data_IF_209869162414
#
_entry.id   IF_209869162414
#
_cell.length_a   1.000
_cell.length_b   1.000
_cell.length_c   1.000
_cell.angle_alpha   90.00
_cell.angle_beta   90.00
_cell.angle_gamma   90.00
#
_symmetry.space_group_name_H-M   'P 1'
#
loop_
_entity.id
_entity.type
_entity.pdbx_description
1 polymer ?
#
# COMPACT_ATOMS: atom_id res chain seq x y z
N UNK A 1 -67.99 20.38 -70.08
CA UNK A 1 -67.03 19.43 -70.25
C UNK A 1 -66.86 20.41 -68.68
N UNK A 2 -66.86 19.18 -67.69
CA UNK A 2 -65.84 19.31 -66.33
C UNK A 2 -64.73 18.98 -66.57
N UNK A 3 -63.86 19.50 -65.61
CA UNK A 3 -62.22 19.30 -65.66
C UNK A 3 -61.84 18.21 -64.53
N UNK A 4 -61.63 17.09 -64.70
CA UNK A 4 -61.13 16.27 -63.60
C UNK A 4 -59.69 17.05 -62.76
N UNK A 5 -59.75 16.97 -61.35
CA UNK A 5 -58.84 17.13 -60.48
C UNK A 5 -58.11 15.57 -60.04
N UNK A 6 -56.81 15.68 -60.33
CA UNK A 6 -56.06 14.89 -59.53
C UNK A 6 -55.92 15.02 -58.07
N UNK A 7 -56.26 14.31 -57.37
CA UNK A 7 -55.98 14.00 -55.48
C UNK A 7 -54.48 13.23 -55.73
N UNK A 8 -53.22 14.10 -54.99
CA UNK A 8 -52.07 13.39 -55.04
C UNK A 8 -52.04 13.17 -53.65
N UNK A 9 -52.06 12.12 -53.68
CA UNK A 9 -51.96 11.26 -51.99
C UNK A 9 -50.85 11.15 -51.53
N UNK A 10 -50.34 12.19 -50.37
CA UNK A 10 -48.69 11.86 -49.92
C UNK A 10 -48.49 10.73 -49.35
N UNK A 11 -47.85 9.90 -49.22
CA UNK A 11 -47.56 8.87 -48.27
C UNK A 11 -46.43 10.08 -47.21
N UNK A 12 -46.93 9.94 -46.09
CA UNK A 12 -45.71 10.08 -44.68
C UNK A 12 -44.97 9.00 -44.21
N UNK A 13 -44.15 8.75 -44.77
CA UNK A 13 -43.20 7.82 -44.04
C UNK A 13 -42.94 8.15 -42.57
N UNK A 14 -43.09 7.84 -41.47
CA UNK A 14 -43.04 8.07 -40.41
C UNK A 14 -41.47 7.23 -39.96
N UNK A 15 -40.03 7.86 -39.49
CA UNK A 15 -39.21 7.29 -39.81
C UNK A 15 -38.69 6.93 -38.12
N UNK A 16 -39.10 5.90 -37.83
CA UNK A 16 -38.86 5.01 -36.16
C UNK A 16 -37.36 5.04 -36.26
N UNK A 17 -36.67 6.53 -35.22
CA UNK A 17 -35.38 6.30 -35.11
C UNK A 17 -35.44 4.98 -33.54
N UNK A 18 -34.55 4.15 -34.10
CA UNK A 18 -34.52 3.18 -33.18
C UNK A 18 -32.94 3.56 -31.92
N UNK A 19 -32.67 4.28 -31.13
CA UNK A 19 -31.55 4.48 -30.58
C UNK A 19 -31.04 3.18 -29.24
N UNK A 20 -30.14 2.83 -30.16
CA UNK A 20 -30.00 1.67 -29.93
C UNK A 20 -29.00 2.42 -28.55
N UNK A 21 -29.12 2.24 -27.24
CA UNK A 21 -28.08 2.75 -26.26
C UNK A 21 -26.94 1.60 -26.16
N UNK A 22 -26.18 1.74 -26.72
CA UNK A 22 -24.51 1.15 -26.50
C UNK A 22 -24.19 1.12 -25.51
N UNK A 23 -24.26 0.01 -24.37
CA UNK A 23 -23.69 -0.12 -23.24
C UNK A 23 -22.47 -0.44 -23.65
N UNK A 24 -21.41 0.64 -23.62
CA UNK A 24 -19.93 0.43 -23.72
C UNK A 24 -19.04 -0.02 -22.59
N UNK A 25 -19.20 -1.42 -22.20
CA UNK A 25 -18.18 -1.86 -21.60
C UNK A 25 -16.84 -0.99 -21.46
N UNK A 26 -16.86 0.02 -20.71
CA UNK A 26 -15.12 0.65 -20.13
C UNK A 26 -14.45 -0.69 -19.96
N UNK A 27 -13.58 -1.17 -20.82
CA UNK A 27 -12.19 -2.21 -20.75
C UNK A 27 -12.04 -1.49 -19.52
N UNK A 28 -11.49 -2.81 -17.96
CA UNK A 28 -11.23 -2.64 -16.65
C UNK A 28 -9.67 -1.64 -17.41
N UNK A 29 -9.38 -0.10 -17.16
CA UNK A 29 -8.10 0.68 -17.98
C UNK A 29 -7.05 -0.63 -17.45
N UNK A 30 -5.99 -0.88 -18.13
CA UNK A 30 -4.95 -1.55 -17.79
C UNK A 30 -3.88 -0.66 -16.44
N UNK A 31 -3.77 -1.47 -15.29
CA UNK A 31 -3.06 -0.74 -14.36
C UNK A 31 -2.05 0.02 -15.03
N UNK A 32 -1.66 1.45 -14.92
CA UNK A 32 -0.75 1.56 -15.50
C UNK A 32 1.13 1.14 -14.97
N UNK A 33 2.13 1.23 -15.75
CA UNK A 33 2.94 0.78 -15.60
C UNK A 33 4.05 1.56 -14.26
N UNK A 34 2.99 2.04 -13.88
CA UNK A 34 3.41 3.01 -12.23
C UNK A 34 3.52 1.83 -11.23
N UNK A 35 2.39 0.60 -11.16
CA UNK A 35 2.37 -0.42 -10.34
C UNK A 35 3.15 -1.79 -10.63
N UNK A 36 4.08 -1.57 -11.77
CA UNK A 36 4.67 -2.93 -12.17
C UNK A 36 5.85 -4.02 -10.84
N UNK A 37 6.24 -2.85 -10.03
CA UNK A 37 7.04 -3.22 -9.00
C UNK A 37 6.39 -2.37 -7.71
N UNK A 38 6.18 -3.22 -6.54
CA UNK A 38 5.87 -2.86 -5.31
C UNK A 38 6.45 -1.03 -5.33
N UNK A 39 6.01 -0.23 -4.09
CA UNK A 39 6.66 1.21 -4.31
C UNK A 39 7.55 0.92 -2.72
N UNK A 40 8.46 1.78 -3.15
CA UNK A 40 9.11 1.91 -1.50
C UNK A 40 9.70 3.17 -1.07
N UNK A 41 9.51 3.49 0.24
CA UNK A 41 8.64 4.25 1.26
C UNK A 41 8.85 4.62 2.64
N UNK A 42 8.27 5.59 3.47
CA UNK A 42 8.08 5.84 4.37
C UNK A 42 6.61 6.20 4.70
N UNK A 43 6.01 5.69 6.11
CA UNK A 43 4.78 6.40 6.19
C UNK A 43 4.37 6.46 7.80
N UNK A 44 3.98 7.78 8.06
CA UNK A 44 3.73 8.02 9.59
C UNK A 44 3.42 7.41 10.64
N UNK A 45 2.57 6.78 10.29
CA UNK A 45 1.66 5.66 11.55
C UNK A 45 2.51 5.34 12.52
N UNK A 46 4.04 4.65 12.14
CA UNK A 46 4.56 3.86 13.38
C UNK A 46 5.40 4.73 14.37
N UNK A 47 5.03 5.93 13.85
CA UNK A 47 6.12 7.26 14.99
C UNK A 47 4.76 7.98 15.66
N UNK A 48 3.72 7.72 14.68
CA UNK A 48 2.19 8.67 15.61
C UNK A 48 1.53 7.71 16.71
N UNK A 49 1.98 5.88 16.40
CA UNK A 49 1.22 5.25 17.29
C UNK A 49 2.29 4.93 18.52
N UNK A 50 3.08 5.42 18.63
CA UNK A 50 4.25 5.03 19.60
C UNK A 50 4.27 5.77 20.67
N UNK A 51 4.19 4.93 22.04
CA UNK A 51 3.87 6.14 23.32
C UNK A 51 5.14 6.42 23.85
N UNK A 52 6.18 6.22 23.12
CA UNK A 52 7.77 7.12 23.83
C UNK A 52 7.15 8.68 23.49
N UNK A 53 7.68 9.73 24.73
CA UNK A 53 7.20 10.79 24.86
C UNK A 53 8.03 11.93 23.73
N UNK A 54 8.99 11.37 23.05
CA UNK A 54 9.10 12.24 21.51
C UNK A 54 8.37 12.02 20.65
N UNK A 55 7.39 10.98 20.38
CA UNK A 55 6.61 10.51 19.43
C UNK A 55 4.64 10.88 19.92
N UNK A 56 3.97 10.09 19.06
CA UNK A 56 2.88 9.64 19.17
C UNK A 56 1.74 10.94 18.02
N UNK A 57 0.41 11.02 18.52
CA UNK A 57 -0.17 11.92 17.49
C UNK A 57 0.00 12.74 17.22
N UNK A 58 0.87 13.78 18.04
CA UNK A 58 0.85 15.06 17.60
C UNK A 58 2.70 15.20 16.87
N UNK A 59 2.75 14.34 16.71
CA UNK A 59 4.49 13.95 15.87
C UNK A 59 3.73 14.71 14.50
N UNK A 60 3.23 14.27 13.90
CA UNK A 60 3.18 14.81 12.90
C UNK A 60 2.91 16.42 12.84
N UNK A 61 3.73 16.75 11.78
CA UNK A 61 3.68 17.78 11.46
C UNK A 61 4.44 18.21 10.05
N UNK A 62 3.97 19.39 9.39
CA UNK A 62 4.71 19.58 8.16
C UNK A 62 6.46 19.75 8.68
N UNK A 63 6.96 20.37 9.52
CA UNK A 63 8.21 20.27 9.97
C UNK A 63 8.95 18.90 10.08
N UNK A 64 8.66 18.08 10.95
CA UNK A 64 8.68 16.50 11.03
C UNK A 64 8.63 15.77 9.48
N UNK A 65 7.68 16.58 7.96
CA UNK A 65 7.94 15.49 7.44
C UNK A 65 8.46 16.24 6.51
N UNK A 66 8.71 17.70 6.56
CA UNK A 66 9.77 17.89 5.96
C UNK A 66 11.65 17.51 6.52
N UNK A 67 11.79 16.97 7.32
CA UNK A 67 12.90 16.80 8.39
C UNK A 67 13.11 14.81 7.89
N UNK A 68 11.68 13.89 7.67
CA UNK A 68 11.95 12.30 6.68
C UNK A 68 11.81 12.73 5.31
N UNK A 69 11.62 14.15 4.68
CA UNK A 69 11.85 13.90 3.58
C UNK A 69 13.28 14.45 3.00
N UNK A 70 13.67 15.07 3.67
CA UNK A 70 15.87 15.09 3.85
C UNK A 70 16.16 14.20 4.14
N UNK A 71 16.05 13.77 4.68
CA UNK A 71 16.59 12.07 5.77
C UNK A 71 16.71 11.22 4.44
N UNK A 72 15.13 10.96 4.25
CA UNK A 72 14.93 10.07 2.87
C UNK A 72 15.71 10.39 1.34
N UNK A 73 15.87 11.91 0.90
CA UNK A 73 16.54 12.33 -0.11
C UNK A 73 18.17 11.86 0.35
N UNK A 74 18.46 12.02 1.37
CA UNK A 74 19.98 11.85 1.42
C UNK A 74 20.21 10.55 1.63
N UNK A 75 20.26 9.19 2.52
CA UNK A 75 20.22 8.25 2.86
C UNK A 75 19.51 6.97 2.01
N UNK A 76 18.30 7.04 1.73
CA UNK A 76 17.35 6.12 0.85
C UNK A 76 17.44 6.36 -0.63
N UNK A 77 17.30 7.44 -1.18
CA UNK A 77 16.70 7.92 -2.22
C UNK A 77 17.42 7.08 -3.55
N UNK A 78 18.64 6.94 -3.25
CA UNK A 78 19.73 6.40 -4.17
C UNK A 78 18.58 4.76 -4.32
N UNK A 79 18.58 4.54 -3.40
CA UNK A 79 18.51 2.59 -3.12
C UNK A 79 16.78 2.64 -3.64
N UNK A 80 15.66 3.56 -3.95
CA UNK A 80 14.67 3.41 -4.59
C UNK A 80 13.81 3.71 -3.93
N UNK A 81 14.35 4.29 -2.32
CA UNK A 81 12.81 4.90 -1.79
C UNK A 81 12.29 5.94 -1.93
N UNK A 82 11.35 6.24 -2.47
CA UNK A 82 10.64 7.30 -3.39
C UNK A 82 9.48 8.32 -2.69
N UNK A 83 8.52 7.19 -1.76
CA UNK A 83 7.60 7.89 -1.55
C UNK A 83 7.16 8.50 0.17
N UNK A 84 7.14 9.41 0.54
CA UNK A 84 6.51 9.96 1.59
C UNK A 84 4.97 10.08 2.25
N UNK A 85 4.73 9.15 2.59
CA UNK A 85 2.76 8.74 3.13
C UNK A 85 2.97 9.48 4.66
N UNK A 86 1.61 10.17 4.91
CA UNK A 86 0.77 11.14 5.47
C UNK A 86 0.19 9.71 5.94
N UNK A 87 -0.25 9.56 7.11
CA UNK A 87 -1.06 8.51 7.57
C UNK A 87 -2.03 9.58 8.42
N UNK A 88 -3.21 8.77 8.91
CA UNK A 88 -4.37 9.45 9.40
C UNK A 88 -3.99 11.12 10.62
N UNK A 89 -5.14 11.83 10.47
CA UNK A 89 -4.34 12.73 11.08
C UNK A 89 -4.04 14.14 10.64
N UNK A 90 -3.62 14.05 9.27
CA UNK A 90 -3.55 15.56 8.43
C UNK A 90 -4.08 16.26 8.42
N UNK A 91 -4.81 15.65 8.49
CA UNK A 91 -6.57 16.84 8.37
C UNK A 91 -7.66 16.56 9.67
N UNK A 92 -6.56 16.34 10.65
CA UNK A 92 -7.13 16.36 12.03
C UNK A 92 -6.92 17.28 13.04
N UNK A 93 -7.36 17.79 13.96
CA UNK A 93 -6.89 18.88 15.36
C UNK A 93 -6.12 18.23 15.88
N UNK A 94 -5.66 18.70 16.98
CA UNK A 94 -4.89 17.70 18.55
C UNK A 94 -6.19 16.97 18.61
N UNK A 95 -7.45 17.11 18.70
CA UNK A 95 -8.03 16.13 19.88
C UNK A 95 -8.95 15.61 18.62
N UNK A 96 -8.00 14.84 17.52
CA UNK A 96 -8.59 14.35 16.34
C UNK A 96 -10.29 14.47 15.86
N UNK A 97 -10.26 15.72 15.90
CA UNK A 97 -11.60 16.57 14.71
C UNK A 97 -11.03 16.46 13.49
N UNK A 98 -11.64 15.62 12.57
CA UNK A 98 -11.52 16.05 11.03
C UNK A 98 -12.29 17.34 10.74
N UNK A 99 -11.31 17.78 9.88
CA UNK A 99 -11.40 18.79 9.15
C UNK A 99 -12.00 18.53 7.74
N UNK A 100 -12.88 19.61 7.12
CA UNK A 100 -13.57 19.50 5.78
C UNK A 100 -13.99 20.47 5.49
N UNK A 101 -13.51 21.06 3.93
CA UNK A 101 -14.55 22.29 3.46
C UNK A 101 -16.25 21.94 3.51
N UNK A 102 -16.75 23.14 3.38
CA UNK A 102 -17.59 23.18 2.73
C UNK A 102 -18.49 22.64 1.61
N UNK A 103 -17.72 22.09 1.18
CA UNK A 103 -18.56 20.44 0.20
C UNK A 103 -17.88 19.16 0.97
N UNK A 104 -17.55 19.13 2.15
CA UNK A 104 -16.96 18.15 2.61
C UNK A 104 -15.80 17.36 1.74
N UNK A 105 -14.88 18.46 1.38
CA UNK A 105 -13.57 17.83 1.14
C UNK A 105 -12.82 17.84 2.12
N UNK A 106 -11.88 16.80 2.41
CA UNK A 106 -10.77 17.11 3.39
C UNK A 106 -9.73 18.14 3.18
N UNK A 107 -9.58 18.97 4.48
CA UNK A 107 -8.51 20.14 4.40
C UNK A 107 -7.47 19.88 5.29
N UNK A 108 -6.41 20.40 5.17
CA UNK A 108 -4.93 20.14 6.29
C UNK A 108 -5.55 20.84 7.36
N UNK A 109 -5.16 20.62 8.59
CA UNK A 109 -5.32 20.82 10.11
C UNK A 109 -4.21 22.36 10.01
N UNK A 110 -4.33 23.67 10.00
CA UNK A 110 -3.27 24.89 9.91
C UNK A 110 -3.01 24.60 11.13
N UNK A 111 -2.39 24.38 12.18
CA UNK A 111 -1.55 23.82 12.91
C UNK A 111 -0.59 22.88 12.85
N UNK A 112 -1.15 22.05 12.26
CA UNK A 112 0.29 20.68 11.80
C UNK A 112 0.75 21.17 10.84
N UNK A 113 0.07 21.95 9.54
CA UNK A 113 0.39 22.23 8.18
C UNK A 113 -0.20 23.75 7.77
N UNK A 114 0.84 24.75 8.62
CA UNK A 114 0.55 26.05 8.28
C UNK A 114 0.54 26.38 6.76
N UNK A 115 1.25 25.91 5.86
CA UNK A 115 1.95 26.33 4.53
C UNK A 115 0.85 25.23 3.93
N UNK A 116 0.38 24.46 3.95
CA UNK A 116 -0.98 23.83 3.56
C UNK A 116 -0.01 22.32 2.55
N UNK A 117 -1.08 21.25 2.32
CA UNK A 117 -0.41 20.11 1.55
C UNK A 117 0.12 20.81 0.28
N UNK A 118 -0.51 21.52 -0.60
CA UNK A 118 -0.27 21.58 -1.99
C UNK A 118 1.55 22.66 -1.84
N UNK A 119 2.35 23.03 -0.88
CA UNK A 119 3.32 23.37 -0.61
C UNK A 119 4.20 22.37 -0.03
N UNK A 120 3.31 21.53 1.16
CA UNK A 120 4.48 20.52 0.70
C UNK A 120 4.57 19.52 0.53
N UNK A 121 4.02 18.99 -0.63
CA UNK A 121 3.97 18.26 -1.53
C UNK A 121 5.11 18.88 -2.81
N UNK A 122 5.28 19.89 -3.15
CA UNK A 122 6.05 20.41 -3.96
C UNK A 122 7.44 20.57 -3.48
N UNK A 123 7.67 20.94 -1.71
CA UNK A 123 8.50 20.66 -1.20
C UNK A 123 9.19 18.96 -1.24
N UNK A 124 8.37 17.88 -1.02
CA UNK A 124 8.74 17.07 -1.74
C UNK A 124 9.18 16.20 -2.55
N UNK A 125 8.42 16.57 -3.80
CA UNK A 125 9.29 16.70 -5.47
C UNK A 125 9.94 17.77 -5.48
N UNK A 126 10.77 18.82 -4.93
CA UNK A 126 11.27 19.15 -5.31
C UNK A 126 12.83 18.39 -4.71
N UNK A 127 12.25 17.44 -3.92
CA UNK A 127 13.89 16.37 -3.21
C UNK A 127 13.75 15.34 -4.34
N UNK A 128 13.08 15.17 -5.56
CA UNK A 128 12.90 14.21 -6.29
C UNK A 128 12.28 12.72 -5.74
N UNK A 129 11.29 13.38 -4.55
CA UNK A 129 10.28 12.49 -4.06
C UNK A 129 8.82 12.46 -4.62
N UNK A 130 8.19 11.83 -3.68
CA UNK A 130 6.93 11.67 -4.23
C UNK A 130 5.71 11.18 -2.91
N UNK A 131 4.69 12.41 -2.55
CA UNK A 131 3.74 12.83 -1.50
C UNK A 131 2.47 11.75 -1.63
N UNK A 132 2.27 10.68 -0.51
CA UNK A 132 1.10 10.30 0.23
C UNK A 132 0.43 10.90 0.76
N UNK A 133 -0.72 10.65 0.58
CA UNK A 133 -1.93 10.76 1.77
C UNK A 133 -3.48 9.83 2.17
N UNK A 134 -3.36 9.88 3.44
CA UNK A 134 -4.39 8.72 3.81
C UNK A 134 -6.10 9.35 4.24
N UNK A 135 -6.69 8.25 3.56
CA UNK A 135 -8.46 8.45 3.39
C UNK A 135 -9.21 7.12 4.13
N UNK A 136 -10.28 7.25 4.75
CA UNK A 136 -11.20 5.82 5.34
C UNK A 136 -11.82 5.60 4.00
N UNK A 137 -12.74 4.48 4.38
CA UNK A 137 -13.88 3.78 3.75
C UNK A 137 -15.02 4.79 3.94
N UNK A 138 -15.78 4.67 2.92
CA UNK A 138 -16.76 5.69 3.50
C UNK A 138 -17.56 7.04 3.65
N UNK A 139 -17.93 7.56 4.19
CA UNK A 139 -18.95 8.75 4.28
C UNK A 139 -18.98 9.36 5.71
N UNK A 140 -17.54 10.03 6.02
CA UNK A 140 -17.47 10.80 7.35
C UNK A 140 -19.13 11.23 8.12
N UNK A 141 -19.35 10.73 9.20
CA UNK A 141 -20.57 11.33 9.62
C UNK A 141 -20.34 12.81 10.15
N UNK A 142 -19.20 13.44 10.20
CA UNK A 142 -19.09 15.33 10.06
C UNK A 142 -19.86 15.68 8.96
N UNK A 143 -19.32 15.05 7.87
CA UNK A 143 -19.58 15.37 6.60
C UNK A 143 -21.12 15.47 6.67
N UNK A 144 -21.72 13.97 6.65
CA UNK A 144 -23.34 13.61 6.65
C UNK A 144 -23.71 15.15 7.50
N UNK A 145 -23.60 15.08 8.89
CA UNK A 145 -24.36 16.01 9.34
C UNK A 145 -24.07 17.45 8.79
N UNK A 146 -23.40 17.78 8.38
CA UNK A 146 -22.96 19.00 7.56
C UNK A 146 -23.38 18.90 6.65
N UNK A 147 -24.43 17.58 6.07
CA UNK A 147 -24.89 18.24 4.94
C UNK A 147 -24.34 18.78 3.07
N UNK A 148 -23.25 18.89 3.30
CA UNK A 148 -22.51 19.41 2.10
C UNK A 148 -22.72 19.29 0.67
N UNK A 149 -22.91 20.43 -0.19
CA UNK A 149 -23.25 20.81 -1.40
C UNK A 149 -22.13 20.04 -2.21
N UNK A 150 -22.27 18.57 -3.05
CA UNK A 150 -21.61 18.31 -3.97
C UNK A 150 -21.11 18.85 -5.28
N UNK A 151 -19.90 18.81 -5.27
CA UNK A 151 -19.02 19.73 -6.67
C UNK A 151 -19.92 19.15 -8.13
N UNK A 152 -20.39 19.84 -8.77
CA UNK A 152 -20.34 19.60 -10.13
C UNK A 152 -21.93 19.34 -9.76
N UNK A 153 -22.73 18.87 -8.69
CA UNK A 153 -24.22 18.42 -8.95
C UNK A 153 -25.42 18.88 -8.16
N UNK A 154 -26.43 18.67 -8.46
CA UNK A 154 -27.37 19.39 -7.19
C UNK A 154 -27.83 18.62 -5.94
N UNK A 155 -26.77 17.56 -5.89
CA UNK A 155 -27.13 16.70 -4.54
C UNK A 155 -26.30 17.47 -3.49
N UNK A 156 -26.08 16.84 -1.87
CA UNK A 156 -26.31 17.10 -1.15
C UNK A 156 -25.64 15.40 -0.44
N UNK A 157 -24.35 16.03 0.24
CA UNK A 157 -23.43 14.28 1.25
C UNK A 157 -25.04 14.02 1.88
N UNK A 158 -25.99 14.16 1.97
CA UNK A 158 -27.10 12.91 2.67
C UNK A 158 -27.67 12.34 1.34
N UNK A 159 -28.12 12.66 0.10
CA UNK A 159 -28.29 12.21 -0.58
C UNK A 159 -27.48 10.34 -1.02
N UNK A 160 -26.17 10.82 -0.71
CA UNK A 160 -25.79 9.30 -0.99
C UNK A 160 -25.35 8.70 -0.03
N UNK A 161 -25.81 8.70 1.19
CA UNK A 161 -25.73 7.87 2.26
C UNK A 161 -26.84 6.74 2.17
N UNK A 162 -26.76 5.53 2.33
CA UNK A 162 -27.33 4.30 2.42
C UNK A 162 -28.27 4.75 3.40
N UNK A 163 -29.82 4.25 2.95
CA UNK A 163 -30.54 4.54 3.96
C UNK A 163 -31.73 3.25 4.57
N UNK A 164 -31.89 3.02 5.54
CA UNK A 164 -31.11 3.72 6.76
C UNK A 164 -30.03 3.86 7.08
N UNK A 165 -29.45 4.50 7.41
CA UNK A 165 -28.12 4.87 8.20
C UNK A 165 -27.62 4.21 8.57
N UNK A 166 -26.39 3.44 7.69
CA UNK A 166 -25.65 2.37 8.17
C UNK A 166 -24.03 2.00 8.03
N UNK A 167 -23.65 2.01 9.13
CA UNK A 167 -22.22 2.41 9.60
C UNK A 167 -21.11 1.75 8.96
N UNK A 168 -20.33 2.21 8.30
CA UNK A 168 -19.07 1.62 7.52
C UNK A 168 -17.94 1.39 8.26
N UNK A 169 -17.00 1.07 7.44
CA UNK A 169 -15.47 0.63 7.75
C UNK A 169 -15.13 -0.37 8.89
N UNK A 170 -14.18 -0.94 9.05
CA UNK A 170 -13.63 -1.50 10.44
C UNK A 170 -14.01 -1.25 11.95
N UNK A 171 -14.01 0.42 11.88
CA UNK A 171 -14.26 0.91 12.75
C UNK A 171 -15.99 1.01 13.23
N UNK A 172 -16.58 1.21 12.29
CA UNK A 172 -18.23 1.74 12.16
C UNK A 172 -18.12 3.11 12.67
N UNK A 173 -16.91 3.66 12.10
CA UNK A 173 -16.66 5.76 11.99
C UNK A 173 -17.63 6.14 11.12
N UNK A 174 -17.81 5.57 9.57
CA UNK A 174 -18.50 6.70 8.70
C UNK A 174 -19.52 5.95 8.38
N UNK A 175 -20.31 6.40 7.63
CA UNK A 175 -21.72 5.94 7.03
C UNK A 175 -21.28 5.58 5.52
N UNK A 176 -21.98 4.23 5.24
CA UNK A 176 -21.92 3.70 3.92
C UNK A 176 -22.40 4.67 3.05
N UNK A 177 -21.84 5.01 1.73
CA UNK A 177 -22.26 5.38 0.65
C UNK A 177 -22.97 4.55 -0.28
N UNK A 178 -23.87 5.39 -0.74
CA UNK A 178 -24.88 3.93 -1.92
C UNK A 178 -23.91 4.81 -3.16
N UNK A 179 -23.71 3.73 -4.07
CA UNK A 179 -22.85 3.89 -4.89
C UNK A 179 -24.11 4.12 -6.28
N UNK A 180 -24.92 3.75 -5.88
CA UNK A 180 -26.31 3.60 -6.74
C UNK A 180 -26.91 5.00 -7.33
N UNK A 181 -26.71 5.57 -6.54
CA UNK A 181 -26.49 7.15 -6.77
C UNK A 181 -25.39 7.82 -7.23
N UNK A 182 -26.12 8.51 -8.56
CA UNK A 182 -25.17 8.89 -9.52
C UNK A 182 -24.47 10.03 -8.97
N UNK A 183 -24.38 10.66 -7.63
CA UNK A 183 -23.69 12.02 -7.18
C UNK A 183 -22.64 11.26 -6.19
N UNK A 184 -22.76 9.78 -6.13
CA UNK A 184 -21.87 9.31 -5.36
C UNK A 184 -20.02 9.22 -5.61
N UNK A 185 -20.46 8.95 -7.06
CA UNK A 185 -18.76 8.87 -7.47
C UNK A 185 -17.96 10.44 -7.83
N UNK A 186 -19.25 11.52 -8.19
CA UNK A 186 -19.03 12.85 -8.07
C UNK A 186 -18.58 13.52 -6.78
N UNK A 187 -18.88 12.71 -5.69
CA UNK A 187 -18.43 12.95 -4.41
C UNK A 187 -16.66 12.69 -4.00
N UNK A 188 -16.65 11.09 -4.50
CA UNK A 188 -15.07 10.51 -4.41
C UNK A 188 -14.14 11.38 -5.37
N UNK A 189 -14.91 11.09 -6.48
CA UNK A 189 -13.96 12.92 -8.14
C UNK A 189 -13.98 14.10 -7.07
N UNK A 190 -14.55 14.73 -6.30
CA UNK A 190 -13.92 15.80 -6.01
C UNK A 190 -13.44 15.69 -5.01
N UNK A 191 -12.89 14.90 -3.98
CA UNK A 191 -11.42 14.52 -3.44
C UNK A 191 -10.42 14.32 -4.41
N UNK A 192 -10.53 13.25 -4.77
CA UNK A 192 -9.32 13.11 -5.89
C UNK A 192 -8.84 14.18 -6.47
N UNK A 193 -10.02 15.00 -7.12
CA UNK A 193 -9.57 16.43 -8.19
C UNK A 193 -8.50 17.07 -7.08
N UNK A 194 -9.06 17.50 -5.65
CA UNK A 194 -8.92 18.04 -4.38
C UNK A 194 -7.06 17.46 -4.41
N UNK A 195 -6.93 16.23 -4.21
CA UNK A 195 -5.74 15.95 -4.09
C UNK A 195 -4.74 15.82 -5.31
N UNK A 196 -5.27 15.48 -6.42
CA UNK A 196 -4.40 15.70 -7.74
C UNK A 196 -3.77 16.90 -7.54
N UNK A 197 -4.61 18.45 -7.93
CA UNK A 197 -4.38 19.55 -7.63
C UNK A 197 -3.43 20.11 -6.56
N UNK A 198 -3.02 19.05 -5.64
CA UNK A 198 -2.33 19.16 -4.31
C UNK A 198 -0.84 18.50 -5.03
N UNK A 199 -1.12 17.56 -5.78
CA UNK A 199 0.05 16.92 -6.34
C UNK A 199 0.45 15.78 -5.84
N UNK A 200 -0.87 15.13 -4.55
CA UNK A 200 -0.79 13.70 -4.88
C UNK A 200 -0.68 12.47 -5.35
N UNK A 201 0.76 11.08 -5.41
CA UNK A 201 1.09 10.59 -5.84
C UNK A 201 0.77 8.98 -5.14
N UNK A 202 0.20 9.05 -4.11
CA UNK A 202 -0.35 7.87 -3.32
C UNK A 202 -1.86 8.26 -2.64
N UNK A 203 -2.32 7.33 -2.43
CA UNK A 203 -3.45 7.22 -1.46
C UNK A 203 -3.67 6.00 -0.54
N UNK A 204 -3.93 5.98 0.40
CA UNK A 204 -4.05 5.09 1.55
C UNK A 204 -5.90 5.04 1.94
N UNK A 205 -6.83 4.12 2.05
CA UNK A 205 -7.82 4.14 1.72
C UNK A 205 -7.87 3.23 2.80
N UNK A 206 -8.31 3.17 4.17
CA UNK A 206 -8.41 2.54 5.32
C UNK A 206 -9.70 1.92 5.80
N UNK A 207 -9.74 0.77 6.48
CA UNK A 207 -11.06 0.48 7.33
C UNK A 207 -11.85 -0.17 6.37
N UNK A 208 -11.05 -1.02 5.38
CA UNK A 208 -11.77 -1.59 4.17
C UNK A 208 -12.39 -3.00 4.62
N UNK A 209 -13.66 -3.29 4.56
CA UNK A 209 -14.14 -4.49 4.70
C UNK A 209 -14.88 -5.06 3.72
N UNK A 210 -15.68 -5.94 3.36
CA UNK A 210 -16.09 -6.86 2.61
C UNK A 210 -17.07 -5.71 1.47
N UNK A 211 -17.80 -4.86 2.70
CA UNK A 211 -18.46 -4.21 2.15
C UNK A 211 -18.31 -2.52 1.71
N UNK A 212 -17.14 -2.51 1.47
CA UNK A 212 -16.19 -1.46 0.73
C UNK A 212 -15.30 -1.62 -0.18
N UNK A 213 -15.42 -2.74 -0.94
CA UNK A 213 -15.16 -2.87 -2.19
C UNK A 213 -15.80 -1.79 -3.50
N UNK A 214 -16.82 -0.85 -3.59
CA UNK A 214 -17.06 -0.46 -3.39
C UNK A 214 -16.80 1.11 -3.52
N UNK A 215 -16.30 1.55 -2.21
CA UNK A 215 -15.71 2.23 -2.11
C UNK A 215 -14.18 2.40 -2.74
N UNK A 216 -13.57 1.49 -3.27
CA UNK A 216 -11.91 1.34 -3.72
C UNK A 216 -12.13 1.19 -5.08
N UNK A 217 -13.08 0.48 -5.97
CA UNK A 217 -13.73 0.72 -7.05
C UNK A 217 -14.08 2.36 -7.65
N UNK A 218 -14.78 3.14 -6.40
CA UNK A 218 -15.27 4.69 -6.77
C UNK A 218 -13.56 5.45 -6.79
N UNK A 219 -13.19 5.65 -5.54
CA UNK A 219 -11.84 6.05 -5.29
C UNK A 219 -10.23 5.48 -6.64
N UNK A 220 -10.58 4.70 -7.29
CA UNK A 220 -9.90 3.92 -8.65
C UNK A 220 -10.35 4.80 -9.92
N UNK A 221 -11.18 4.80 -9.85
CA UNK A 221 -12.29 5.74 -11.07
C UNK A 221 -11.84 6.98 -10.82
N UNK A 222 -11.83 7.75 -9.74
CA UNK A 222 -11.77 9.13 -9.04
C UNK A 222 -10.15 9.61 -9.73
N UNK A 223 -9.29 8.53 -9.24
CA UNK A 223 -7.93 8.97 -9.52
C UNK A 223 -7.61 8.63 -11.33
N UNK A 224 -8.08 7.67 -11.41
CA UNK A 224 -7.70 7.95 -13.29
C UNK A 224 -8.91 8.96 -14.05
N UNK A 225 -10.45 9.21 -13.62
CA UNK A 225 -10.81 10.69 -14.07
C UNK A 225 -9.70 12.11 -13.92
N UNK A 226 -9.12 11.69 -12.21
CA UNK A 226 -8.34 13.29 -12.31
C UNK A 226 -7.00 13.42 -13.08
N UNK A 227 -6.88 12.72 -13.87
CA UNK A 227 -5.67 12.65 -14.80
C UNK A 227 -4.21 12.53 -14.25
N UNK A 228 -4.47 12.62 -12.55
CA UNK A 228 -2.88 12.13 -11.78
C UNK A 228 -3.00 10.87 -11.42
N UNK A 229 -1.61 10.40 -11.80
CA UNK A 229 -1.52 9.10 -11.32
C UNK A 229 -1.04 8.83 -9.89
N UNK A 230 -1.90 8.44 -9.28
CA UNK A 230 -1.71 7.78 -7.77
C UNK A 230 -1.92 6.45 -7.73
N UNK A 231 -0.93 5.81 -6.56
CA UNK A 231 -0.66 4.70 -6.31
C UNK A 231 -2.36 4.25 -5.10
N UNK A 232 -2.61 3.49 -5.34
CA UNK A 232 -3.90 3.44 -4.22
C UNK A 232 -3.75 1.85 -3.71
N UNK A 233 -3.42 1.88 -2.25
CA UNK A 233 -3.67 0.85 -1.37
C UNK A 233 -5.09 0.75 -0.80
N UNK A 234 -5.32 -0.33 -0.68
CA UNK A 234 -6.73 -1.09 0.02
C UNK A 234 -5.77 -1.39 1.52
N UNK A 235 -6.31 -0.59 2.76
CA UNK A 235 -5.76 -1.10 3.86
C UNK A 235 -7.00 -1.54 5.05
N UNK A 236 -6.82 -2.35 5.69
CA UNK A 236 -7.72 -2.13 7.09
C UNK A 236 -7.13 -3.13 8.26
N UNK A 237 -7.34 -4.05 9.11
CA UNK A 237 -6.86 -4.40 10.58
C UNK A 237 -7.27 -5.87 10.62
N UNK A 238 -6.89 -6.67 10.17
CA UNK A 238 -6.66 -6.57 8.82
C UNK A 238 -8.43 -6.75 7.64
N UNK A 239 -7.46 -6.75 6.91
CA UNK A 239 -8.61 -6.95 5.29
C UNK A 239 -9.18 -8.32 5.27
N UNK A 240 -10.50 -8.51 5.27
CA UNK A 240 -10.80 -9.75 5.22
C UNK A 240 -10.50 -10.40 3.83
N UNK A 241 -10.01 -11.46 3.33
CA UNK A 241 -9.63 -12.20 2.82
C UNK A 241 -10.38 -12.43 1.48
N UNK A 242 -12.17 -12.70 1.13
CA UNK A 242 -12.74 -12.50 0.25
C UNK A 242 -13.19 -11.06 -0.16
N UNK A 243 -12.80 -9.76 0.38
CA UNK A 243 -12.81 -9.01 0.00
C UNK A 243 -11.89 -8.57 -0.86
N UNK A 244 -10.39 -9.27 -0.65
CA UNK A 244 -9.15 -9.30 -1.72
C UNK A 244 -9.46 -9.40 -3.28
N UNK A 245 -10.27 -10.32 -3.43
CA UNK A 245 -10.27 -10.25 -4.72
C UNK A 245 -11.06 -9.66 -5.45
N UNK A 246 -12.17 -9.09 -4.78
CA UNK A 246 -13.11 -7.92 -5.72
C UNK A 246 -12.37 -6.70 -5.24
N UNK A 247 -11.32 -6.51 -4.60
CA UNK A 247 -10.44 -5.40 -4.66
C UNK A 247 -9.40 -5.37 -5.63
N UNK A 248 -8.85 -6.65 -6.35
CA UNK A 248 -8.07 -6.64 -7.27
C UNK A 248 -7.62 -6.05 -8.37
N UNK A 249 -8.94 -5.93 -9.08
CA UNK A 249 -9.22 -4.38 -10.21
C UNK A 249 -9.01 -3.42 -9.92
N UNK A 250 -8.66 -2.76 -8.65
CA UNK A 250 -9.24 -1.78 -8.47
C UNK A 250 -8.04 -0.94 -7.43
N UNK A 251 -7.47 -2.02 -6.78
CA UNK A 251 -6.27 -1.36 -5.65
C UNK A 251 -4.48 -1.67 -6.79
N UNK A 252 -3.89 -1.37 -6.04
CA UNK A 252 -2.66 -1.45 -6.21
C UNK A 252 -1.72 -2.30 -5.53
N UNK A 253 -2.31 -2.55 -4.19
CA UNK A 253 -1.65 -2.92 -3.13
C UNK A 253 -2.39 -2.96 -1.67
N UNK A 254 -2.58 -4.73 -1.17
CA UNK A 254 -3.44 -4.65 -0.56
C UNK A 254 -2.87 -4.97 1.40
N UNK A 255 -3.04 -4.54 2.42
CA UNK A 255 -3.12 -5.17 3.41
C UNK A 255 -3.60 -6.25 3.81
N UNK A 256 -2.50 -7.29 4.43
CA UNK A 256 -2.60 -8.85 4.29
C UNK A 256 -2.89 -8.84 5.74
N UNK A 257 -3.08 -8.14 6.90
CA UNK A 257 -2.76 -8.43 8.58
C UNK A 257 -2.73 -7.56 9.11
N UNK A 258 -2.82 -6.98 10.21
CA UNK A 258 -3.18 -6.20 11.18
C UNK A 258 -1.94 -5.58 11.12
N UNK A 259 -1.92 -4.10 11.89
CA UNK A 259 -0.74 -3.27 12.16
C UNK A 259 0.42 -3.71 12.61
N UNK A 260 1.58 -3.71 11.97
CA UNK A 260 2.93 -4.00 12.64
C UNK A 260 3.08 -3.36 13.80
N UNK A 261 2.40 -2.07 14.20
CA UNK A 261 3.09 -1.45 15.29
C UNK A 261 2.53 -1.98 16.74
N UNK A 262 2.87 -2.03 17.78
CA UNK A 262 2.66 -2.46 19.62
C UNK A 262 1.98 -1.43 20.15
N UNK A 263 1.44 -0.22 19.54
CA UNK A 263 1.22 0.55 20.74
C UNK A 263 1.62 0.87 21.64
N UNK A 264 2.66 0.96 21.62
CA UNK A 264 3.59 0.63 22.67
C UNK A 264 5.24 1.76 23.01
N UNK A 265 5.72 1.81 23.80
CA UNK A 265 7.56 2.98 24.10
C UNK A 265 8.31 2.33 22.26
N UNK A 266 7.97 1.57 21.73
CA UNK A 266 8.98 0.84 20.29
C UNK A 266 7.73 0.86 19.64
N UNK A 267 8.16 0.78 18.27
CA UNK A 267 7.51 0.73 17.14
C UNK A 267 6.56 -0.68 16.53
N UNK A 268 7.50 -1.55 17.09
CA UNK A 268 6.71 -2.88 17.13
C UNK A 268 7.48 -3.49 18.38
N UNK A 269 6.92 -4.78 18.34
CA UNK A 269 7.88 -6.43 19.05
C UNK A 269 7.83 -7.56 17.99
N UNK A 270 8.57 -8.55 18.23
CA UNK A 270 8.50 -9.76 17.03
C UNK A 270 7.35 -10.37 17.31
N UNK A 271 6.88 -10.50 18.48
CA UNK A 271 5.47 -11.48 18.60
C UNK A 271 4.42 -10.09 18.55
N UNK A 272 4.25 -9.18 18.42
CA UNK A 272 2.92 -8.52 18.53
C UNK A 272 2.40 -8.77 17.41
N UNK A 273 2.73 -8.57 15.88
CA UNK A 273 2.30 -8.66 14.90
C UNK A 273 3.45 -9.04 13.42
N UNK A 274 5.00 -8.86 13.71
CA UNK A 274 5.72 -8.88 12.91
C UNK A 274 6.04 -10.39 12.55
N UNK A 275 6.08 -11.43 13.56
CA UNK A 275 6.12 -13.20 13.31
C UNK A 275 4.60 -13.09 12.33
N UNK A 276 3.59 -13.10 12.41
CA UNK A 276 2.35 -13.63 11.79
C UNK A 276 2.67 -13.55 10.63
N UNK A 277 3.04 -12.21 9.41
CA UNK A 277 3.76 -12.02 8.10
C UNK A 277 4.06 -13.71 7.79
N UNK A 278 4.77 -14.30 8.29
CA UNK A 278 4.87 -15.93 7.86
C UNK A 278 3.92 -16.58 7.66
N UNK A 279 2.79 -16.22 8.73
CA UNK A 279 1.61 -17.39 8.21
C UNK A 279 0.67 -17.03 7.75
N UNK A 280 0.62 -15.67 7.10
CA UNK A 280 -0.73 -15.01 6.64
C UNK A 280 -0.06 -14.98 5.16
N UNK A 281 0.86 -14.04 4.77
CA UNK A 281 1.21 -14.09 3.68
C UNK A 281 0.60 -15.60 2.64
N UNK A 282 1.52 -16.78 2.85
CA UNK A 282 0.59 -17.44 1.98
C UNK A 282 -1.20 -17.72 1.78
N UNK A 283 -1.95 -17.05 2.62
CA UNK A 283 -3.14 -17.46 2.63
C UNK A 283 -3.75 -16.30 1.80
N UNK A 284 -3.04 -15.80 0.93
CA UNK A 284 -3.05 -14.22 0.03
C UNK A 284 -2.26 -14.66 -1.15
N UNK A 285 -1.36 -15.30 -1.29
CA UNK A 285 -0.49 -15.64 -2.66
C UNK A 285 -1.50 -16.11 -3.24
N UNK A 286 -2.90 -16.59 -3.51
CA UNK A 286 -3.97 -16.98 -4.70
C UNK A 286 -4.80 -15.64 -4.72
N UNK A 287 -4.75 -14.78 -4.21
CA UNK A 287 -5.37 -13.37 -4.24
C UNK A 287 -4.54 -12.40 -5.08
N UNK A 288 -3.34 -12.40 -4.24
CA UNK A 288 -2.15 -11.08 -5.08
C UNK A 288 -1.66 -11.43 -6.67
N UNK A 289 -1.21 -10.31 -7.30
CA UNK A 289 -0.49 -10.78 -8.36
C UNK A 289 0.32 -9.52 -8.88
N UNK A 290 1.20 -9.67 -9.84
CA UNK A 290 2.34 -8.60 -10.34
C UNK A 290 0.50 -7.19 -10.68
N UNK A 291 1.47 -6.18 -10.16
CA UNK A 291 0.38 -5.00 -9.86
C UNK A 291 -0.85 -4.84 -8.75
N UNK A 292 -1.18 -5.52 -7.90
CA UNK A 292 -1.73 -6.05 -7.08
C UNK A 292 -0.65 -6.35 -6.23
N UNK A 293 0.25 -5.73 -5.22
CA UNK A 293 1.08 -6.26 -4.33
C UNK A 293 0.39 -7.23 -2.54
N UNK A 294 1.00 -7.68 -2.27
CA UNK A 294 0.98 -8.27 -0.49
C UNK A 294 1.15 -7.21 -0.06
N UNK A 295 0.54 -5.93 0.70
CA UNK A 295 0.92 -5.20 1.78
C UNK A 295 1.41 -5.52 3.49
N UNK A 296 2.43 -6.17 3.38
CA UNK A 296 2.92 -6.77 5.28
C UNK A 296 3.36 -5.23 6.24
N UNK A 297 2.69 -4.33 5.45
CA UNK A 297 2.97 -3.16 6.68
C UNK A 297 4.31 -2.80 6.49
N UNK A 298 4.48 -1.29 7.33
CA UNK A 298 6.06 -0.68 7.84
C UNK A 298 6.74 -1.66 7.97
N UNK A 299 8.17 -1.64 7.95
CA UNK A 299 8.98 -2.22 8.14
C UNK A 299 9.29 -1.79 9.66
N UNK A 300 9.71 -2.16 10.75
CA UNK A 300 9.93 -1.08 11.75
C UNK A 300 11.72 -1.38 12.06
N UNK A 301 12.47 -0.62 10.92
CA UNK A 301 13.91 -0.90 10.57
C UNK A 301 14.03 0.25 10.66
N UNK A 302 14.45 1.13 11.85
CA UNK A 302 15.22 2.77 11.96
C UNK A 302 16.44 2.92 12.88
N UNK A 303 15.93 2.77 14.36
CA UNK A 303 16.67 3.08 15.25
C UNK A 303 16.54 2.10 16.85
N UNK A 304 18.22 1.53 16.78
CA UNK A 304 17.85 1.16 18.24
C UNK A 304 19.11 1.79 19.22
N UNK A 305 19.67 2.79 18.99
CA UNK A 305 20.80 3.18 19.84
C UNK A 305 20.32 3.75 21.16
N UNK A 306 18.79 3.63 21.29
CA UNK A 306 18.16 4.59 22.91
C UNK A 306 17.96 5.94 22.09
N UNK A 307 18.36 6.51 21.30
CA UNK A 307 18.00 7.84 21.22
C UNK A 307 17.26 8.37 19.84
N UNK A 308 16.32 8.35 20.26
CA UNK A 308 14.94 8.49 19.47
C UNK A 308 14.22 7.47 19.53
N UNK A 309 13.29 6.91 18.87
CA UNK A 309 12.08 5.62 18.48
C UNK A 309 13.27 4.26 18.15
N UNK A 310 12.44 3.48 18.82
CA UNK A 310 13.42 2.41 19.32
C UNK A 310 12.28 1.27 18.37
N UNK A 311 13.16 0.47 17.48
CA UNK A 311 12.49 -0.53 16.50
C UNK A 311 11.33 -1.49 17.50
N UNK A 312 12.07 -2.04 18.43
CA UNK A 312 11.28 -3.06 19.56
C UNK A 312 12.37 -4.27 19.31
N UNK A 313 12.40 -4.51 17.77
CA UNK A 313 13.17 -5.67 17.20
C UNK A 313 14.93 -5.65 16.94
N UNK A 314 15.60 -6.44 17.32
CA UNK A 314 16.89 -6.70 17.22
C UNK A 314 17.59 -6.62 15.73
N UNK A 315 18.63 -6.43 15.14
CA UNK A 315 19.31 -6.48 14.41
C UNK A 315 19.61 -7.81 12.97
N UNK A 316 19.02 -8.80 13.73
CA UNK A 316 18.98 -10.14 13.37
C UNK A 316 17.31 -10.27 12.97
N UNK A 317 16.65 -9.94 13.59
CA UNK A 317 15.07 -9.70 13.23
C UNK A 317 14.79 -8.95 12.03
N UNK A 318 15.38 -7.59 12.26
CA UNK A 318 15.44 -6.36 10.90
C UNK A 318 15.54 -6.71 9.54
N UNK A 319 16.77 -7.76 10.02
CA UNK A 319 17.23 -8.37 8.60
C UNK A 319 16.54 -9.60 7.80
N UNK A 320 15.68 -10.25 9.02
CA UNK A 320 14.43 -11.17 8.64
C UNK A 320 13.20 -10.18 8.03
N UNK A 321 12.90 -9.39 8.64
CA UNK A 321 11.92 -8.65 8.51
C UNK A 321 12.27 -8.06 6.93
N UNK A 322 13.53 -7.24 6.57
CA UNK A 322 13.44 -6.73 4.96
C UNK A 322 13.78 -7.95 4.42
N UNK A 323 14.57 -9.12 4.38
CA UNK A 323 14.48 -10.45 3.97
C UNK A 323 13.08 -11.08 3.08
N UNK A 324 12.23 -10.78 4.29
CA UNK A 324 10.66 -11.36 4.18
C UNK A 324 10.11 -10.40 2.63
N UNK A 325 9.87 -9.10 3.48
CA UNK A 325 9.20 -8.27 2.93
C UNK A 325 9.53 -7.92 1.27
N UNK A 326 11.56 -8.48 1.05
CA UNK A 326 11.42 -8.33 -0.46
C UNK A 326 11.46 -9.86 -0.72
N UNK A 327 11.22 -11.02 -0.37
CA UNK A 327 10.74 -12.28 -0.84
C UNK A 327 9.62 -12.23 -1.56
N UNK A 328 8.41 -11.53 -0.23
CA UNK A 328 7.11 -11.41 -0.72
C UNK A 328 6.84 -10.47 -1.73
N UNK A 329 7.83 -9.44 -2.49
CA UNK A 329 7.24 -8.42 -3.06
C UNK A 329 6.44 -7.41 -2.45
N UNK A 330 6.37 -7.33 -1.45
CA UNK A 330 5.57 -6.19 -0.09
C UNK A 330 6.40 -4.89 -0.68
N UNK A 331 5.65 -4.01 -0.82
CA UNK A 331 6.02 -2.51 -0.89
C UNK A 331 7.19 -2.30 0.46
N UNK A 332 8.14 -1.88 -0.12
CA UNK A 332 9.47 -1.49 1.23
C UNK A 332 9.08 -0.55 1.95
N UNK A 333 8.55 -0.31 2.88
CA UNK A 333 8.51 1.56 3.70
C UNK A 333 8.60 0.97 4.98
N UNK A 334 9.42 2.24 5.06
CA UNK A 334 9.72 2.25 6.49
C UNK A 334 8.74 2.90 7.37
N UNK A 335 8.70 2.82 9.11
CA UNK A 335 7.80 3.01 9.91
C UNK A 335 8.45 4.08 10.88
N UNK A 336 9.80 3.70 10.66
CA UNK A 336 10.32 5.16 12.03
C UNK A 336 11.01 5.81 11.82
N UNK A 337 11.70 6.85 12.92
CA UNK A 337 12.15 8.52 12.71
C UNK A 337 13.35 8.24 11.40
N UNK A 338 13.29 8.63 10.38
CA UNK A 338 14.14 8.57 9.24
C UNK A 338 15.22 9.39 9.54
N UNK A 339 15.17 10.29 10.56
CA UNK A 339 16.13 11.91 10.31
C UNK A 339 16.86 10.86 11.97
N UNK A 340 16.64 9.79 12.60
CA UNK A 340 17.61 9.05 13.61
C UNK A 340 17.84 7.64 13.10
N UNK A 341 17.71 7.25 11.92
CA UNK A 341 18.01 6.04 11.29
C UNK A 341 19.29 6.13 11.29
N UNK A 342 19.87 4.94 11.95
CA UNK A 342 21.03 4.24 12.33
C UNK A 342 21.52 3.54 11.04
N UNK A 343 23.17 3.18 11.31
CA UNK A 343 24.00 3.27 10.46
C UNK A 343 23.85 1.44 9.89
N UNK A 344 23.22 0.75 10.64
CA UNK A 344 22.54 -0.74 10.60
C UNK A 344 21.36 -0.52 10.03
N UNK A 345 20.32 -0.01 10.08
CA UNK A 345 19.08 0.06 9.97
C UNK A 345 19.87 0.54 8.21
N UNK A 346 20.49 1.51 8.15
CA UNK A 346 20.66 2.18 6.53
C UNK A 346 21.40 1.19 5.86
N UNK A 347 22.61 0.31 6.70
CA UNK A 347 22.69 -0.60 5.86
C UNK A 347 22.20 -2.19 5.18
N UNK A 348 20.89 -2.24 6.34
CA UNK A 348 19.85 -3.05 5.74
C UNK A 348 18.97 -2.77 5.09
N UNK A 349 18.42 -1.64 4.71
CA UNK A 349 17.26 -0.76 3.78
C UNK A 349 18.09 -0.35 2.26
N UNK A 350 19.30 -0.43 2.37
CA UNK A 350 20.11 -0.01 1.11
C UNK A 350 20.90 -1.25 0.62
N UNK A 351 20.74 -2.10 1.00
CA UNK A 351 21.03 -3.52 0.00
C UNK A 351 20.52 -3.59 -1.02
N UNK A 352 21.37 -3.15 -1.96
CA UNK A 352 20.93 -3.86 -3.60
C UNK A 352 20.20 -4.97 -3.73
N UNK A 353 20.57 -5.85 -3.51
CA UNK A 353 20.52 -7.26 -4.47
C UNK A 353 19.53 -7.70 -3.18
N UNK A 354 19.55 -7.36 -1.81
CA UNK A 354 17.84 -7.99 -1.44
C UNK A 354 16.93 -7.00 -2.17
N UNK A 355 17.13 -5.70 -2.48
CA UNK A 355 15.93 -4.60 -3.30
C UNK A 355 15.68 -5.27 -4.16
N UNK A 356 16.55 -6.23 -4.80
CA UNK A 356 16.53 -6.95 -6.48
C UNK A 356 15.72 -7.42 -6.30
N UNK A 357 15.31 -8.51 -5.30
CA UNK A 357 14.68 -9.74 -5.32
C UNK A 357 13.04 -8.97 -5.10
N UNK A 358 12.84 -7.86 -4.00
CA UNK A 358 11.42 -7.18 -4.02
C UNK A 358 10.75 -7.08 -5.38
N UNK A 359 12.23 -5.99 -5.99
CA UNK A 359 12.10 -5.02 -7.32
C UNK A 359 11.82 -6.08 -8.58
N UNK A 360 11.86 -7.33 -8.18
CA UNK A 360 11.83 -8.25 -9.32
C UNK A 360 10.59 -8.85 -10.43
N UNK A 361 9.49 -7.77 -9.39
CA UNK A 361 8.13 -8.04 -9.94
C UNK A 361 7.28 -9.53 -10.08
N UNK A 362 7.69 -10.38 -9.31
CA UNK A 362 7.19 -11.88 -9.11
C UNK A 362 7.11 -12.15 -8.22
N UNK A 363 5.75 -12.48 -7.52
CA UNK A 363 5.61 -13.49 -6.03
C UNK A 363 6.46 -15.11 -5.60
N UNK A 364 6.28 -15.23 -4.43
CA UNK A 364 7.42 -15.93 -4.21
C UNK A 364 6.20 -17.36 -4.06
N UNK A 365 7.38 -18.70 -4.18
CA UNK A 365 6.23 -19.66 -3.32
C UNK A 365 6.73 -20.07 -2.22
N UNK A 366 6.35 -20.29 -1.25
CA UNK A 366 6.45 -21.20 -0.12
C UNK A 366 6.64 -22.01 -0.59
N UNK A 367 8.14 -22.72 0.18
CA UNK A 367 8.21 -24.15 -0.30
C UNK A 367 8.41 -25.67 1.22
N UNK A 368 8.38 -24.76 2.36
CA UNK A 368 7.99 -25.46 3.35
C UNK A 368 7.67 -24.66 4.56
N UNK A 369 6.47 -24.59 5.46
CA UNK A 369 5.88 -24.72 6.17
C UNK A 369 6.64 -24.48 7.80
N UNK A 370 6.13 -24.13 9.06
CA UNK A 370 6.45 -24.56 10.20
C UNK A 370 7.25 -23.54 10.96
N UNK A 371 8.06 -23.86 11.57
CA UNK A 371 9.03 -23.04 12.16
C UNK A 371 10.26 -22.72 11.31
N UNK A 372 10.67 -23.78 10.27
CA UNK A 372 11.88 -23.66 10.09
C UNK A 372 11.28 -23.46 8.02
N UNK A 373 10.84 -22.30 7.92
CA UNK A 373 10.69 -22.07 6.65
C UNK A 373 11.69 -21.83 5.15
N UNK A 374 11.36 -21.91 3.72
CA UNK A 374 11.59 -22.58 2.99
C UNK A 374 11.33 -21.47 2.25
N UNK A 375 11.22 -20.37 1.36
CA UNK A 375 10.29 -19.71 0.50
C UNK A 375 11.65 -19.58 -1.01
N UNK A 376 10.98 -19.79 -2.45
CA UNK A 376 11.53 -19.38 -3.10
C UNK A 376 11.02 -17.79 -4.54
N UNK A 377 11.87 -17.48 -5.19
CA UNK A 377 11.70 -16.64 -6.17
C UNK A 377 12.28 -16.53 -7.12
N UNK A 378 11.84 -16.78 -9.06
CA UNK A 378 12.04 -17.15 -9.82
C UNK A 378 12.46 -15.93 -9.88
N UNK A 379 14.00 -15.01 -10.41
CA UNK A 379 13.76 -13.66 -10.71
C UNK A 379 14.21 -13.70 -12.30
N UNK A 380 13.75 -12.48 -13.02
CA UNK A 380 13.65 -11.84 -14.26
C UNK A 380 15.16 -12.83 -14.91
N UNK A 381 16.47 -12.41 -14.64
CA UNK A 381 17.93 -12.84 -15.04
C UNK A 381 17.60 -14.16 -15.03
N UNK A 382 17.04 -15.08 -14.41
CA UNK A 382 17.25 -16.35 -14.12
C UNK A 382 17.59 -17.31 -13.29
N UNK A 383 17.89 -16.19 -12.33
CA UNK A 383 18.48 -16.84 -10.94
C UNK A 383 17.45 -17.26 -10.22
N UNK A 384 17.07 -18.19 -9.27
CA UNK A 384 16.41 -18.64 -8.07
C UNK A 384 16.51 -17.96 -6.89
N UNK A 385 16.22 -16.83 -6.45
CA UNK A 385 16.31 -15.97 -5.19
C UNK A 385 15.72 -17.37 -4.32
N UNK A 386 16.35 -17.80 -2.80
CA UNK A 386 15.91 -18.70 -2.09
C UNK A 386 16.27 -18.00 -0.50
N UNK A 387 15.03 -18.07 0.00
CA UNK A 387 14.75 -17.43 1.11
C UNK A 387 14.87 -18.60 2.89
N UNK A 388 15.76 -18.53 3.47
CA UNK A 388 15.16 -19.65 4.80
C UNK A 388 15.10 -19.04 6.07
N UNK A 389 14.06 -19.12 6.50
CA UNK A 389 13.88 -18.81 8.30
C UNK A 389 13.79 -19.45 9.14
N UNK A 390 14.64 -19.02 10.55
CA UNK A 390 14.25 -19.48 11.57
C UNK A 390 12.96 -18.71 12.47
N UNK A 391 12.05 -19.32 12.41
CA UNK A 391 11.45 -18.37 13.73
C UNK A 391 10.84 -19.32 15.09
N UNK A 392 12.28 -19.83 14.88
CA UNK A 392 11.98 -20.74 16.48
C UNK A 392 12.33 -20.06 17.37
N UNK A 393 12.80 -20.69 18.33
CA UNK A 393 13.85 -19.55 20.18
C UNK A 393 15.06 -20.17 20.08
N UNK A 394 15.79 -21.46 18.94
CA UNK A 394 16.80 -21.74 19.28
C UNK A 394 17.63 -21.49 17.62
N UNK A 395 18.83 -22.09 17.40
CA UNK A 395 19.88 -21.83 16.46
C UNK A 395 19.29 -23.27 15.93
N UNK A 396 19.33 -22.98 14.29
CA UNK A 396 18.88 -24.29 13.45
C UNK A 396 19.79 -24.08 12.18
N UNK A 397 19.79 -25.43 11.75
CA UNK A 397 20.35 -25.97 10.34
C UNK A 397 19.01 -26.09 9.35
N UNK A 398 19.53 -25.62 8.69
CA UNK A 398 17.82 -25.54 7.48
C UNK A 398 18.35 -25.72 5.82
N UNK A 399 18.17 -27.02 5.60
CA UNK A 399 18.28 -27.98 5.01
C UNK A 399 17.58 -27.39 3.42
N UNK A 400 17.43 -27.35 1.94
CA UNK A 400 16.55 -27.25 1.42
C UNK A 400 17.17 -28.17 -0.01
N UNK A 401 16.54 -28.97 -0.67
CA UNK A 401 17.23 -29.85 -1.78
C UNK A 401 16.77 -29.40 -3.16
N UNK A 402 17.43 -29.28 -4.11
CA UNK A 402 16.80 -29.03 -5.49
C UNK A 402 15.75 -29.53 -6.07
N UNK A 403 15.21 -30.80 -5.52
CA UNK A 403 13.96 -31.39 -6.20
C UNK A 403 12.94 -30.42 -5.41
N UNK A 404 13.01 -30.21 -3.83
CA UNK A 404 11.99 -28.91 -3.26
C UNK A 404 12.28 -27.68 -4.34
N UNK A 405 13.40 -27.62 -4.73
CA UNK A 405 13.16 -26.06 -5.50
C UNK A 405 13.00 -26.08 -6.56
N UNK A 406 12.84 -27.32 -7.37
CA UNK A 406 12.61 -27.98 -8.91
C UNK A 406 13.86 -26.97 -9.29
N UNK A 407 15.16 -27.64 -9.14
CA UNK A 407 16.20 -27.47 -10.27
C UNK A 407 16.62 -28.83 -9.99
N UNK A 408 17.97 -28.47 -10.77
CA UNK A 408 18.67 -29.56 -10.53
C UNK A 408 20.46 -29.32 -11.44
N UNK A 409 21.09 -30.00 -11.41
CA UNK A 409 22.72 -29.82 -11.76
C UNK A 409 23.21 -28.72 -10.99
N UNK A 410 24.77 -28.47 -11.11
CA UNK A 410 25.47 -27.72 -10.12
C UNK A 410 25.12 -25.89 -10.72
N UNK A 411 25.14 -25.53 -9.17
CA UNK A 411 24.83 -23.89 -8.97
C UNK A 411 25.61 -23.61 -8.11
N UNK A 412 25.84 -22.25 -9.04
CA UNK A 412 26.70 -21.09 -7.73
C UNK A 412 25.63 -20.43 -7.07
N UNK A 413 26.51 -20.61 -5.80
CA UNK A 413 25.93 -19.68 -4.80
C UNK A 413 26.05 -18.43 -4.11
N UNK A 414 25.23 -17.55 -4.20
CA UNK A 414 25.44 -16.33 -3.70
C UNK A 414 24.63 -16.03 -2.87
N UNK A 415 25.55 -15.57 -1.72
CA UNK A 415 24.60 -14.69 -0.22
C UNK A 415 24.30 -13.26 -0.62
N UNK A 416 23.02 -13.44 -0.83
CA UNK A 416 22.62 -11.73 -1.38
C UNK A 416 22.84 -10.53 0.23
N UNK A 417 22.95 -11.25 1.07
CA UNK A 417 23.13 -10.14 2.11
C UNK A 417 24.37 -9.63 2.67
N UNK A 418 25.36 -10.19 2.39
CA UNK A 418 26.38 -10.49 2.22
C UNK A 418 27.22 -10.06 1.06
N UNK A 419 26.48 -10.16 -0.46
CA UNK A 419 26.39 -9.86 -1.11
C UNK A 419 28.22 -10.67 -1.74
N UNK A 420 28.22 -11.75 -1.40
CA UNK A 420 29.45 -12.41 -1.41
C UNK A 420 28.82 -13.81 -2.39
N UNK A 421 29.89 -14.48 -3.13
CA UNK A 421 29.77 -15.80 -3.76
C UNK A 421 30.27 -16.83 -2.76
N UNK A 422 29.50 -17.84 -1.92
CA UNK A 422 30.06 -18.62 -0.74
C UNK A 422 29.87 -20.09 -1.45
N UNK A 423 30.14 -20.35 -2.72
CA UNK A 423 30.31 -21.70 -3.09
C UNK A 423 30.05 -22.38 -4.61
N UNK A 424 29.50 -23.38 -4.29
CA UNK A 424 28.93 -24.14 -5.39
C UNK A 424 28.02 -25.48 -5.32
N UNK A 425 27.03 -25.98 -5.13
CA UNK A 425 26.46 -27.22 -4.40
C UNK A 425 25.81 -27.70 -6.00
N UNK A 426 25.73 -29.11 -6.14
CA UNK A 426 24.42 -29.90 -6.99
C UNK A 426 23.49 -30.63 -6.37
N UNK A 427 23.14 -30.81 -5.35
CA UNK A 427 21.66 -31.73 -4.72
C UNK A 427 21.07 -30.44 -3.57
N UNK A 428 21.59 -30.16 -2.97
CA UNK A 428 21.43 -29.40 -1.58
C UNK A 428 22.40 -27.93 -1.38
N UNK A 429 21.12 -26.73 -0.81
CA UNK A 429 22.10 -26.24 0.57
C UNK A 429 21.53 -25.85 1.70
N UNK A 430 22.33 -26.24 2.94
CA UNK A 430 22.23 -25.97 4.17
C UNK A 430 22.65 -24.37 4.79
N UNK A 431 21.72 -24.27 5.43
CA UNK A 431 21.82 -22.44 6.29
C UNK A 431 22.84 -23.14 7.62
N UNK A 432 23.51 -23.00 7.93
CA UNK A 432 24.34 -23.44 9.05
C UNK A 432 24.11 -22.84 10.33
N UNK A 433 23.71 -23.01 11.45
CA UNK A 433 23.06 -21.87 12.68
C UNK A 433 22.70 -21.03 12.61
N UNK A 434 21.21 -21.11 12.03
CA UNK A 434 20.33 -19.59 11.38
C UNK A 434 20.07 -19.42 12.93
N UNK A 435 20.00 -17.90 13.26
CA UNK A 435 19.89 -17.72 14.90
C UNK A 435 18.78 -18.01 14.43
N UNK A 436 18.15 -17.65 16.29
CA UNK A 436 16.61 -17.57 16.21
C UNK A 436 16.11 -16.07 15.65
N UNK A 437 14.80 -16.16 15.27
CA UNK A 437 14.14 -15.08 14.29
C UNK A 437 14.74 -14.96 13.36
N UNK A 438 16.55 -15.78 12.50
CA UNK A 438 17.31 -15.13 11.92
C UNK A 438 16.30 -15.55 10.32
N UNK A 439 17.39 -14.97 9.49
CA UNK A 439 17.37 -15.63 8.34
C UNK A 439 18.69 -15.73 7.59
N UNK A 440 18.39 -15.96 6.03
CA UNK A 440 19.63 -16.12 5.01
C UNK A 440 18.73 -15.98 3.84
N UNK A 441 19.36 -15.01 2.58
CA UNK A 441 18.91 -15.18 1.35
C UNK A 441 19.78 -15.46 0.31
N UNK A 442 19.93 -16.02 -0.37
CA UNK A 442 20.95 -16.42 -1.42
C UNK A 442 20.04 -16.07 -2.94
N UNK A 443 20.86 -16.00 -3.90
CA UNK A 443 20.44 -16.67 -5.51
C UNK A 443 21.35 -18.05 -5.83
N UNK A 444 20.58 -18.57 -6.62
CA UNK A 444 21.68 -19.85 -7.28
C UNK A 444 20.97 -19.52 -8.94
N UNK A 445 22.38 -19.64 -9.22
CA UNK A 445 22.48 -19.61 -10.82
C UNK A 445 23.83 -20.77 -11.38
N UNK A 446 23.07 -21.17 -12.61
CA UNK A 446 23.46 -22.64 -13.42
C UNK A 446 24.70 -21.35 -14.25
N UNK A 447 25.92 -21.81 -14.09
CA UNK A 447 26.87 -21.04 -15.49
C UNK A 447 27.52 -22.43 -16.06
#
# INVERSE_FOLDING_TARGET
MPTARRLRRGLSVAAVITTTLMCTTVPAQAKSDFSVKPFMGWSSWSVQSSSHPDYGTKWLTEEHIKQTTDAMASKLKRSGYTNINLDAGWNANWDWQFRFDANGIPEADPERFPNGIANLADYVHGKGLRMGLYGAAGLPRAVYDQNAPIRGTDCTTQDIAVQPLTPTNMWGGDWKIDYTEPCAQAYIDSIADQFASWGVDFVKIDGVTTDNVPDIKAWSQAIDQSGRKMWLTASAWPIPREAGEGLRPWANSVRVDTDVECYCNTVSSWQASVDNRWEDLPKWLDVVEPNYWPDLDSMPISNNTGNGIQDGINDTERQSVMTFWSMASSPLYVGGDLAKLDAKATSILTNREVIAVDQAGVLPTQVTDGSLQVWKKRLPDGRLAVAVYNLGDAPADITTTWDRLGINGKHQVRDLVSQRDIGKSDNSWTAKAVPPHGSRLIALSQR
#
